data_IF_143473358395
#
_entry.id   IF_143473358395
#
_cell.length_a   1.000
_cell.length_b   1.000
_cell.length_c   1.000
_cell.angle_alpha   90.00
_cell.angle_beta   90.00
_cell.angle_gamma   90.00
#
_symmetry.space_group_name_H-M   'P 1'
#
loop_
_entity.id
_entity.type
_entity.pdbx_description
1 polymer ?
#
# COMPACT_ATOMS: atom_id res chain seq x y z
N UNK A 1 10.47 30.42 -34.65
CA UNK A 1 11.49 31.32 -33.58
C UNK A 1 11.87 30.03 -32.04
N UNK A 2 12.40 29.34 -32.34
CA UNK A 2 13.27 28.49 -31.55
C UNK A 2 13.18 28.86 -30.28
N UNK A 3 11.75 28.02 -29.49
CA UNK A 3 12.32 28.33 -27.85
C UNK A 3 14.09 27.83 -27.74
N UNK A 4 14.51 29.03 -27.11
CA UNK A 4 16.03 28.65 -26.64
C UNK A 4 14.99 27.81 -25.13
N UNK A 5 15.07 26.72 -24.90
CA UNK A 5 14.66 26.34 -23.92
C UNK A 5 15.54 26.20 -22.60
N UNK A 6 15.63 26.77 -21.77
CA UNK A 6 16.78 27.68 -20.01
C UNK A 6 17.39 25.66 -20.01
N UNK A 7 18.86 25.75 -20.31
CA UNK A 7 19.43 24.73 -18.90
C UNK A 7 18.91 24.38 -17.86
N UNK A 8 18.11 25.56 -17.19
CA UNK A 8 17.74 25.38 -16.26
C UNK A 8 16.28 24.97 -16.20
N UNK A 9 15.36 25.33 -16.65
CA UNK A 9 13.91 24.30 -17.11
C UNK A 9 14.15 23.15 -17.87
N UNK A 10 15.33 22.93 -18.06
CA UNK A 10 15.21 21.32 -18.58
C UNK A 10 15.70 20.54 -17.70
N UNK A 11 16.41 20.76 -16.95
CA UNK A 11 17.03 20.42 -15.75
C UNK A 11 15.68 19.99 -14.51
N UNK A 12 14.94 20.98 -14.42
CA UNK A 12 13.69 21.14 -13.69
C UNK A 12 12.77 19.83 -14.15
N UNK A 13 12.42 19.88 -15.27
CA UNK A 13 11.53 19.18 -16.20
C UNK A 13 12.11 17.52 -15.99
N UNK A 14 13.51 17.52 -16.32
CA UNK A 14 14.31 16.02 -15.38
C UNK A 14 13.83 15.63 -14.41
N UNK A 15 13.64 16.29 -13.32
CA UNK A 15 13.55 16.71 -12.06
C UNK A 15 12.32 16.25 -11.78
N UNK A 16 11.50 16.66 -11.87
CA UNK A 16 9.70 16.77 -12.11
C UNK A 16 9.43 15.48 -12.66
N UNK A 17 9.95 14.87 -13.58
CA UNK A 17 9.47 13.91 -14.37
C UNK A 17 10.32 12.86 -13.87
N UNK A 18 11.58 12.86 -13.09
CA UNK A 18 11.34 11.44 -12.00
C UNK A 18 11.07 11.73 -10.83
N UNK A 19 10.29 12.77 -10.29
CA UNK A 19 9.56 12.70 -9.02
C UNK A 19 7.74 12.24 -9.68
N UNK A 20 7.81 12.35 -10.67
CA UNK A 20 6.47 11.70 -10.87
C UNK A 20 6.32 10.22 -12.14
N UNK A 21 7.57 9.61 -12.19
CA UNK A 21 7.87 8.49 -12.64
C UNK A 21 7.80 7.32 -11.84
N UNK A 22 6.30 6.45 -12.28
CA UNK A 22 6.16 5.75 -11.44
C UNK A 22 7.18 4.23 -11.17
N UNK A 23 7.43 3.89 -10.46
CA UNK A 23 8.61 2.75 -9.85
C UNK A 23 7.83 1.45 -10.11
N UNK A 24 7.81 0.18 -10.84
CA UNK A 24 7.47 -0.91 -11.01
C UNK A 24 7.80 -1.91 -10.40
N UNK A 25 6.70 -2.77 -9.53
CA UNK A 25 6.77 -3.45 -8.27
C UNK A 25 5.87 -4.84 -8.75
N UNK A 26 5.70 -5.74 -7.44
CA UNK A 26 4.56 -6.70 -7.61
C UNK A 26 4.08 -7.02 -6.45
N UNK A 27 2.95 -7.84 -6.26
CA UNK A 27 2.23 -8.07 -5.12
C UNK A 27 1.76 -9.89 -5.47
N UNK A 28 2.10 -11.12 -4.99
CA UNK A 28 1.60 -11.87 -5.01
C UNK A 28 0.47 -12.43 -4.23
N UNK A 29 -0.64 -12.17 -4.59
CA UNK A 29 -2.04 -12.77 -3.56
C UNK A 29 -1.98 -14.25 -3.55
N UNK A 30 -2.14 -14.81 -2.49
CA UNK A 30 -1.97 -16.46 -2.44
C UNK A 30 -3.45 -16.69 -1.88
N UNK A 31 -3.98 -17.56 -1.87
CA UNK A 31 -5.17 -18.51 -1.60
C UNK A 31 -5.50 -19.79 -1.41
N UNK A 32 -5.24 -20.09 -0.21
CA UNK A 32 -5.68 -21.64 -0.32
C UNK A 32 -7.41 -21.78 -0.12
N UNK A 33 -7.42 -22.93 -1.33
CA UNK A 33 -8.42 -23.29 -1.44
C UNK A 33 -9.32 -23.65 -0.43
N UNK A 34 -8.52 -24.68 0.00
CA UNK A 34 -9.20 -25.41 1.45
C UNK A 34 -9.37 -24.73 2.98
N UNK A 35 -9.07 -23.70 3.14
CA UNK A 35 -8.60 -22.93 4.62
C UNK A 35 -9.27 -21.55 3.82
N UNK A 36 -9.50 -21.08 2.98
CA UNK A 36 -10.23 -19.79 2.24
C UNK A 36 -9.58 -18.95 2.80
N UNK A 37 -7.81 -18.93 3.14
CA UNK A 37 -6.99 -17.98 3.74
C UNK A 37 -6.82 -17.72 2.80
N UNK A 38 -6.27 -16.04 2.99
CA UNK A 38 -5.95 -15.30 1.59
C UNK A 38 -4.71 -14.16 2.09
N UNK A 39 -3.89 -13.95 1.81
CA UNK A 39 -2.44 -13.71 2.06
C UNK A 39 -1.62 -13.13 1.17
N UNK A 40 -1.00 -12.41 1.34
CA UNK A 40 0.21 -11.54 0.31
C UNK A 40 1.59 -11.60 0.24
N UNK A 41 2.34 -12.25 -0.50
CA UNK A 41 3.40 -12.14 -0.47
C UNK A 41 4.81 -11.16 -1.57
N UNK A 42 5.74 -10.66 -1.84
CA UNK A 42 6.64 -9.83 -2.37
C UNK A 42 7.49 -11.10 -3.21
N UNK A 43 6.98 -12.21 -2.70
CA UNK A 43 8.38 -13.24 -3.55
C UNK A 43 7.34 -14.04 -5.14
N UNK A 44 8.22 -14.00 -5.82
CA UNK A 44 8.12 -14.87 -6.73
C UNK A 44 8.36 -16.44 -7.15
N UNK A 45 7.55 -17.38 -6.50
CA UNK A 45 8.06 -18.79 -6.86
C UNK A 45 7.68 -19.79 -7.79
N UNK A 46 8.50 -20.18 -8.44
CA UNK A 46 8.25 -21.29 -9.66
C UNK A 46 7.17 -22.32 -9.67
N UNK A 47 7.79 -23.23 -8.37
CA UNK A 47 7.26 -24.52 -8.26
C UNK A 47 5.52 -24.22 -7.38
N UNK A 48 5.43 -22.89 -6.74
CA UNK A 48 3.61 -22.64 -6.30
C UNK A 48 4.36 -22.96 -5.18
N UNK A 49 3.36 -22.48 -3.67
CA UNK A 49 3.25 -22.79 -1.97
C UNK A 49 2.60 -24.01 -1.83
N UNK A 50 2.73 -24.33 -0.97
CA UNK A 50 1.98 -25.58 -0.27
C UNK A 50 1.30 -25.03 1.19
N UNK A 51 0.33 -24.89 1.23
CA UNK A 51 -0.16 -24.05 2.86
C UNK A 51 -0.10 -24.91 3.78
N UNK A 52 0.08 -24.48 5.03
CA UNK A 52 0.12 -25.60 6.34
C UNK A 52 -1.10 -26.43 5.95
N UNK A 53 -2.03 -26.90 5.67
CA UNK A 53 -2.58 -28.12 5.50
C UNK A 53 -2.78 -28.80 4.70
N UNK A 54 -1.79 -28.86 3.58
CA UNK A 54 -0.71 -29.65 2.64
C UNK A 54 -1.38 -29.30 1.25
N UNK A 55 -2.38 -28.47 1.28
CA UNK A 55 -2.87 -27.83 -0.42
C UNK A 55 -1.93 -26.90 -0.91
N UNK A 56 -2.00 -27.09 -2.16
CA UNK A 56 -1.56 -26.11 -2.94
C UNK A 56 -2.03 -24.64 -3.01
N UNK A 57 -1.43 -23.49 -3.08
CA UNK A 57 -2.05 -22.23 -2.89
C UNK A 57 -2.06 -21.70 -4.46
N UNK A 58 -3.32 -20.98 -4.61
CA UNK A 58 -3.70 -20.36 -6.14
C UNK A 58 -2.64 -19.12 -5.66
N UNK A 59 -2.11 -18.73 -6.83
CA UNK A 59 -1.36 -17.53 -6.91
C UNK A 59 -1.55 -16.39 -8.05
N UNK A 60 -2.15 -15.50 -7.91
CA UNK A 60 -2.12 -14.18 -8.44
C UNK A 60 -1.18 -12.88 -8.46
N UNK A 61 -0.69 -12.83 -9.31
CA UNK A 61 0.65 -11.83 -9.45
C UNK A 61 -0.24 -10.70 -9.76
N UNK A 62 0.08 -9.21 -9.13
CA UNK A 62 -0.63 -7.83 -9.69
C UNK A 62 0.59 -6.95 -9.59
N UNK A 63 0.71 -6.60 -10.62
CA UNK A 63 1.78 -5.15 -10.70
C UNK A 63 0.69 -3.96 -10.03
N UNK A 64 2.31 -3.60 -9.50
CA UNK A 64 2.30 -2.35 -8.70
C UNK A 64 3.28 -1.19 -8.79
N UNK A 65 3.12 0.15 -8.36
CA UNK A 65 3.46 1.06 -8.37
C UNK A 65 4.11 1.19 -7.05
N UNK A 66 5.33 1.12 -7.06
CA UNK A 66 5.97 1.09 -5.98
C UNK A 66 5.62 2.41 -5.03
N UNK A 67 5.22 3.22 -5.67
CA UNK A 67 5.94 4.98 -4.96
C UNK A 67 4.30 5.16 -4.89
N UNK A 68 3.42 4.63 -5.47
CA UNK A 68 1.70 5.27 -5.58
C UNK A 68 1.43 3.91 -3.92
N UNK A 69 2.12 3.13 -3.59
CA UNK A 69 1.81 2.12 -2.47
C UNK A 69 2.44 3.20 -1.25
N UNK A 70 3.93 2.86 -1.56
CA UNK A 70 4.62 3.70 -0.13
C UNK A 70 3.79 4.81 -0.03
N UNK A 71 3.53 5.81 -1.58
CA UNK A 71 2.91 7.20 -0.59
C UNK A 71 1.34 6.88 -0.35
N UNK A 72 0.61 5.83 -0.66
CA UNK A 72 -0.73 5.55 0.37
C UNK A 72 -0.47 4.89 1.53
N UNK A 73 0.58 4.37 1.55
CA UNK A 73 1.00 3.87 2.95
C UNK A 73 1.71 4.39 4.29
N UNK A 74 2.21 5.75 3.56
CA UNK A 74 2.38 6.96 4.48
C UNK A 74 1.17 7.66 4.88
N UNK A 75 0.31 7.72 4.04
CA UNK A 75 -1.07 9.06 4.12
C UNK A 75 -1.56 7.79 5.45
N UNK A 76 -1.80 6.74 5.10
CA UNK A 76 -2.53 5.87 6.28
C UNK A 76 -1.82 5.85 7.42
N UNK A 77 -0.40 5.21 8.00
CA UNK A 77 0.47 5.86 8.54
C UNK A 77 -0.30 7.23 9.75
N UNK A 78 0.20 8.34 8.69
CA UNK A 78 -0.50 10.17 9.29
C UNK A 78 -1.95 10.00 10.09
N UNK A 79 -2.30 9.38 9.21
CA UNK A 79 -4.01 9.00 9.74
C UNK A 79 -4.45 8.05 11.35
N UNK A 80 -3.46 6.99 11.01
CA UNK A 80 -3.28 6.17 12.60
C UNK A 80 -2.77 6.73 13.46
N UNK A 81 -1.61 8.09 12.95
CA UNK A 81 -1.16 8.49 14.63
C UNK A 81 -2.06 9.31 15.16
N UNK A 82 -2.93 10.30 14.19
CA UNK A 82 -3.84 11.72 14.66
C UNK A 82 -5.01 10.39 14.83
N UNK A 83 -5.60 9.84 14.59
CA UNK A 83 -7.06 8.68 15.49
C UNK A 83 -6.38 8.03 16.89
N UNK A 84 -4.64 8.01 16.67
CA UNK A 84 -4.37 7.32 18.49
C UNK A 84 -3.81 8.53 19.11
N UNK A 85 -3.41 9.79 18.53
CA UNK A 85 -3.49 10.95 19.17
C UNK A 85 -5.26 11.21 19.42
N UNK A 86 -6.17 11.54 18.86
CA UNK A 86 -7.61 11.36 19.56
C UNK A 86 -7.80 10.92 20.67
N UNK A 87 -7.24 9.58 20.46
CA UNK A 87 -7.66 8.21 21.14
C UNK A 87 -7.25 8.76 23.41
N UNK A 88 -6.28 9.24 23.23
CA UNK A 88 -5.67 9.54 23.97
C UNK A 88 -6.07 10.77 25.18
N UNK A 89 -7.27 11.86 24.40
CA UNK A 89 -7.88 12.50 24.85
C UNK A 89 -8.25 12.07 26.14
N UNK A 90 -8.22 12.81 27.47
CA UNK A 90 -8.96 12.44 28.92
C UNK A 90 -10.41 12.94 28.64
N UNK A 91 -11.11 11.32 29.21
CA UNK A 91 -11.96 11.19 29.57
C UNK A 91 -12.60 9.79 29.82
N UNK A 92 -13.60 9.28 30.51
CA UNK A 92 -14.36 8.39 31.38
C UNK A 92 -14.43 7.19 30.66
N UNK A 93 -14.23 6.61 29.20
CA UNK A 93 -14.24 5.64 28.37
C UNK A 93 -12.95 4.81 28.19
N UNK A 94 -12.07 4.90 28.68
CA UNK A 94 -10.31 4.37 28.90
C UNK A 94 -10.83 2.69 28.57
N UNK A 95 -11.92 2.38 28.71
CA UNK A 95 -11.72 1.00 28.61
C UNK A 95 -12.29 0.34 27.56
N UNK A 96 -13.33 1.15 26.71
CA UNK A 96 -13.30 0.91 25.63
C UNK A 96 -12.65 1.39 24.45
N UNK A 97 -11.91 2.00 24.60
CA UNK A 97 -10.68 3.17 24.07
C UNK A 97 -9.85 2.24 23.52
N UNK A 98 -8.99 1.01 24.59
CA UNK A 98 -8.06 0.14 24.93
C UNK A 98 -7.93 -0.92 23.55
N UNK A 99 -9.03 -1.15 23.07
CA UNK A 99 -9.42 -2.55 22.27
C UNK A 99 -9.15 -1.42 20.77
N UNK A 100 -9.80 -0.10 20.47
CA UNK A 100 -9.33 0.57 19.23
C UNK A 100 -8.33 1.05 19.02
N UNK A 101 -7.28 1.68 20.38
CA UNK A 101 -5.89 1.53 20.56
C UNK A 101 -4.88 0.59 20.09
N UNK A 102 -5.20 -0.52 20.18
CA UNK A 102 -4.39 -1.82 19.95
C UNK A 102 -4.52 -2.20 18.76
N UNK A 103 -6.05 -1.51 17.75
CA UNK A 103 -6.13 -2.10 16.67
C UNK A 103 -5.29 -0.91 16.01
N UNK A 104 -5.42 0.06 16.52
CA UNK A 104 -4.62 1.28 15.51
C UNK A 104 -2.93 1.09 15.64
N UNK A 105 -2.75 0.37 16.93
CA UNK A 105 -0.99 -0.07 16.85
C UNK A 105 -0.62 -1.07 15.88
N UNK A 106 -1.44 -2.13 15.97
CA UNK A 106 -1.55 -3.29 15.04
C UNK A 106 -1.56 -2.46 13.29
N UNK A 107 -2.60 -1.77 12.88
CA UNK A 107 -2.41 -1.45 12.05
C UNK A 107 -1.21 -0.72 11.13
N UNK A 108 -0.91 0.69 12.22
CA UNK A 108 0.53 0.92 11.89
C UNK A 108 1.38 -0.23 11.77
N UNK A 109 1.91 -1.04 12.47
CA UNK A 109 2.72 -2.37 12.35
C UNK A 109 2.62 -2.74 11.46
N UNK A 110 1.71 -2.77 10.75
CA UNK A 110 1.29 -3.28 9.38
C UNK A 110 1.54 -2.80 8.18
N UNK A 111 1.20 -1.44 8.17
CA UNK A 111 1.79 -0.29 7.56
C UNK A 111 3.38 -0.05 7.23
N UNK A 112 3.50 -0.28 8.56
CA UNK A 112 5.38 -0.46 8.42
C UNK A 112 6.38 -1.32 8.08
N UNK A 113 5.75 -2.69 8.05
CA UNK A 113 6.22 -3.51 7.86
C UNK A 113 5.54 -3.80 6.08
N UNK A 114 4.64 -3.25 5.25
CA UNK A 114 4.41 -3.33 4.00
C UNK A 114 5.36 -2.22 3.64
N UNK A 115 5.54 -1.14 4.46
CA UNK A 115 6.44 -0.22 3.58
C UNK A 115 7.92 -1.13 3.22
N UNK A 116 8.41 -1.54 4.52
CA UNK A 116 9.82 -2.72 4.07
C UNK A 116 9.92 -3.49 2.93
N UNK A 117 8.66 -4.21 3.06
CA UNK A 117 8.51 -5.20 2.10
C UNK A 117 8.57 -4.21 0.32
N UNK A 118 7.69 -3.04 0.35
CA UNK A 118 8.00 -2.08 -0.76
C UNK A 118 9.84 -1.61 -1.04
N UNK A 119 10.26 -1.30 0.11
CA UNK A 119 11.91 -1.19 0.24
C UNK A 119 12.67 -2.23 -0.25
N UNK A 120 12.23 -3.45 0.04
CA UNK A 120 12.79 -4.71 -0.61
C UNK A 120 12.92 -5.01 -1.69
N UNK A 121 11.30 -4.81 -2.29
CA UNK A 121 11.66 -4.77 -3.76
C UNK A 121 11.59 -3.36 -4.54
N UNK A 122 11.99 -2.22 -3.95
CA UNK A 122 12.87 -1.21 -4.72
C UNK A 122 14.21 -1.38 -4.83
N UNK A 123 14.65 -1.61 -6.14
CA UNK A 123 16.48 -1.99 -5.99
C UNK A 123 16.83 -1.14 -5.87
N UNK A 124 16.13 0.59 -5.58
CA UNK A 124 17.12 1.63 -4.99
C UNK A 124 16.28 2.62 -4.39
N UNK A 125 16.71 3.29 -3.59
CA UNK A 125 15.80 4.40 -2.76
C UNK A 125 14.21 5.09 -3.45
N UNK A 126 13.44 4.63 -2.76
CA UNK A 126 12.31 4.80 -2.94
C UNK A 126 11.89 5.83 -1.94
N UNK A 127 11.21 6.75 -3.29
CA UNK A 127 11.12 8.59 -2.50
C UNK A 127 9.01 8.70 -2.95
N UNK A 128 8.32 8.58 -1.72
CA UNK A 128 6.95 8.56 -2.11
C UNK A 128 6.69 9.59 -3.06
N UNK A 129 5.49 9.86 -3.95
CA UNK A 129 4.93 10.88 -4.76
C UNK A 129 5.12 12.20 -3.74
N UNK A 130 5.03 13.65 -4.23
CA UNK A 130 5.08 14.97 -3.20
C UNK A 130 3.46 14.84 -3.26
N UNK A 131 3.27 15.46 -1.85
CA UNK A 131 1.72 15.72 -1.34
C UNK A 131 0.75 16.50 -2.03
N UNK A 132 1.10 17.36 -2.89
CA UNK A 132 -0.19 17.60 -3.63
C UNK A 132 -0.51 16.10 -4.86
N UNK A 133 0.38 15.01 -4.95
CA UNK A 133 0.14 14.08 -5.69
C UNK A 133 -1.30 13.07 -5.70
N UNK A 134 -2.22 13.11 -6.52
CA UNK A 134 -3.62 12.94 -6.39
C UNK A 134 -3.77 11.20 -7.17
N UNK A 135 -3.92 10.26 -6.37
CA UNK A 135 -4.18 8.88 -6.89
C UNK A 135 -4.96 8.47 -7.59
N UNK A 136 -6.09 9.69 -7.56
CA UNK A 136 -7.17 8.95 -8.33
C UNK A 136 -7.11 10.08 -10.30
N UNK A 137 -6.62 11.31 -9.86
CA UNK A 137 -6.41 12.24 -10.70
C UNK A 137 -5.14 11.31 -11.86
N UNK A 138 -4.26 10.68 -11.21
CA UNK A 138 -3.44 9.24 -11.73
C UNK A 138 -4.03 8.38 -12.65
N UNK A 139 -5.27 8.16 -12.35
CA UNK A 139 -6.21 6.62 -13.20
C UNK A 139 -5.71 5.84 -11.65
N UNK A 140 -5.34 5.61 -10.13
CA UNK A 140 -5.54 5.03 -9.21
C UNK A 140 -6.76 5.19 -8.36
N UNK A 141 -7.50 3.67 -8.62
CA UNK A 141 -8.93 3.78 -8.11
C UNK A 141 -8.27 3.62 -6.46
N UNK A 142 -8.87 4.18 -5.39
CA UNK A 142 -8.88 4.41 -3.99
C UNK A 142 -9.88 3.74 -3.43
N UNK A 143 -9.91 2.92 -2.79
CA UNK A 143 -11.16 2.34 -2.04
C UNK A 143 -10.77 3.08 -0.12
N UNK A 144 -11.71 3.41 0.12
CA UNK A 144 -11.61 3.89 1.43
C UNK A 144 -12.22 3.10 2.35
N UNK A 145 -11.28 2.58 3.83
CA UNK A 145 -11.87 1.18 4.51
C UNK A 145 -13.14 2.72 5.93
N UNK A 146 -14.33 1.91 6.00
CA UNK A 146 -14.61 2.63 6.96
C UNK A 146 -14.65 1.81 8.23
N UNK A 147 -14.64 2.28 9.21
CA UNK A 147 -15.17 3.72 9.75
C UNK A 147 -13.34 4.57 9.64
N UNK A 148 -12.52 4.12 9.52
CA UNK A 148 -10.95 4.53 9.78
C UNK A 148 -10.55 5.80 8.76
N UNK A 149 -11.01 5.38 7.29
CA UNK A 149 -10.93 6.25 6.45
C UNK A 149 -9.76 5.87 5.61
N UNK A 150 -8.83 4.62 6.32
CA UNK A 150 -7.95 4.35 5.41
C UNK A 150 -8.17 3.71 3.93
N UNK A 151 -6.82 3.93 3.12
CA UNK A 151 -7.02 4.28 1.69
C UNK A 151 -6.12 2.87 1.42
N UNK A 152 -6.85 2.10 0.16
CA UNK A 152 -6.55 1.01 -0.32
C UNK A 152 -6.66 1.41 -1.43
N UNK A 153 -5.48 0.81 -2.31
CA UNK A 153 -5.21 0.58 -3.96
C UNK A 153 -5.78 -1.06 -3.74
N UNK A 154 -6.10 -0.49 -5.13
CA UNK A 154 -6.77 -2.30 -6.18
C UNK A 154 -5.90 -3.73 -5.36
N UNK A 155 -4.63 -3.36 -5.89
CA UNK A 155 -3.52 -4.29 -5.11
C UNK A 155 -3.41 -4.70 -3.72
N UNK A 156 -3.94 -3.81 -2.72
CA UNK A 156 -4.30 -4.81 -1.13
C UNK A 156 -5.69 -5.27 -1.02
N UNK A 157 -6.81 -5.28 -2.31
CA UNK A 157 -8.43 -5.58 -2.20
C UNK A 157 -8.12 -7.05 -2.79
N UNK A 158 -7.78 -7.91 -1.63
CA UNK A 158 -7.58 -9.48 -1.97
C UNK A 158 -9.32 -9.95 -2.84
N UNK A 159 -10.30 -9.56 -2.61
CA UNK A 159 -12.13 -9.60 -3.49
C UNK A 159 -11.51 -9.35 -4.67
N UNK A 160 -10.35 -8.39 -4.99
CA UNK A 160 -10.41 -8.33 -7.02
C UNK A 160 -9.66 -9.38 -7.73
N UNK A 161 -8.81 -10.17 -6.42
CA UNK A 161 -7.94 -11.32 -6.97
C UNK A 161 -8.11 -12.45 -6.97
N UNK A 162 -9.19 -12.68 -6.15
CA UNK A 162 -10.10 -13.90 -5.61
C UNK A 162 -11.21 -13.79 -5.63
N UNK A 163 -12.18 -13.02 -6.36
CA UNK A 163 -13.58 -13.56 -6.33
C UNK A 163 -14.27 -14.51 -5.72
N UNK A 164 -15.19 -14.15 -4.58
CA UNK A 164 -15.80 -15.30 -4.24
C UNK A 164 -17.08 -15.84 -5.44
N UNK A 165 -17.30 -17.18 -5.48
CA UNK A 165 -18.05 -17.85 -6.16
C UNK A 165 -19.47 -17.22 -5.82
N UNK A 166 -19.87 -16.72 -6.81
CA UNK A 166 -21.49 -16.09 -6.85
C UNK A 166 -22.69 -17.29 -6.61
#
# INVERSE_FOLDING_TARGET
>A
MAKVINLAERREQKIQEKLHSPMQGWIVWLKCPQCETREYSELRMAEGRIHKCGTLVEEHEVEIDIRAELTVSLRNSELISELLNKTNAKGFLKKFLKSGRAMLEHLERSEEEYRKRLELMASCECKPYPDDWDPVEKGLEIKKMDPLGLQLTPARQPELHFPDAS
#
